data_IF_515371988334
#
_entry.id   IF_515371988334
#
_cell.length_a   1.000
_cell.length_b   1.000
_cell.length_c   1.000
_cell.angle_alpha   90.00
_cell.angle_beta   90.00
_cell.angle_gamma   90.00
#
_symmetry.space_group_name_H-M   'P 1'
#
loop_
_entity.id
_entity.type
_entity.pdbx_description
1 polymer ?
#
# COMPACT_ATOMS: atom_id res chain seq x y z
N UNK A 1 -38.44 44.29 -11.54
CA UNK A 1 -36.84 43.47 -11.60
C UNK A 1 -35.79 44.53 -10.39
N UNK A 2 -36.24 43.72 -9.78
CA UNK A 2 -35.01 44.08 -8.70
C UNK A 2 -33.60 43.92 -8.37
N UNK A 3 -32.69 44.51 -8.12
CA UNK A 3 -31.39 44.15 -9.09
C UNK A 3 -30.67 43.65 -7.35
N UNK A 4 -30.55 42.11 -8.12
CA UNK A 4 -29.39 41.22 -6.54
C UNK A 4 -28.67 42.16 -6.26
N UNK A 5 -28.62 42.47 -4.60
CA UNK A 5 -27.14 42.71 -3.79
C UNK A 5 -26.19 41.60 -3.68
N UNK A 6 -25.00 42.02 -4.20
CA UNK A 6 -23.78 40.76 -4.24
C UNK A 6 -23.28 40.77 -2.84
N UNK A 7 -24.31 40.50 -1.82
CA UNK A 7 -23.44 39.84 -0.54
C UNK A 7 -24.34 38.64 -0.18
N UNK A 8 -23.23 37.70 -0.57
CA UNK A 8 -22.72 36.16 0.22
C UNK A 8 -22.08 35.01 -1.23
N UNK A 9 -20.48 36.37 -0.54
CA UNK A 9 -19.40 35.34 -0.92
C UNK A 9 -19.12 34.79 0.21
N UNK A 10 -19.36 33.34 0.12
CA UNK A 10 -19.31 32.08 1.27
C UNK A 10 -18.04 32.16 1.27
N UNK A 11 -16.87 32.75 2.41
CA UNK A 11 -15.28 32.69 2.44
C UNK A 11 -14.94 31.22 2.79
N UNK A 12 -15.03 30.35 1.29
CA UNK A 12 -15.17 28.84 1.21
C UNK A 12 -13.44 28.41 1.70
N UNK A 13 -12.39 29.69 2.00
CA UNK A 13 -11.26 29.32 3.15
C UNK A 13 -10.57 29.73 4.53
N UNK A 14 -11.52 30.04 5.25
CA UNK A 14 -11.61 30.54 6.23
C UNK A 14 -11.53 30.02 7.50
N UNK A 15 -12.29 28.55 7.89
CA UNK A 15 -12.35 27.84 8.79
C UNK A 15 -11.15 26.47 8.46
N UNK A 16 -10.16 26.29 9.06
CA UNK A 16 -9.27 25.04 9.12
C UNK A 16 -10.04 24.35 10.45
N UNK A 17 -10.79 23.17 11.16
CA UNK A 17 -11.06 22.53 12.21
C UNK A 17 -9.80 22.24 12.39
N UNK A 18 -9.62 22.29 14.26
CA UNK A 18 -8.49 21.86 14.61
C UNK A 18 -8.87 20.63 15.78
N UNK A 19 -8.40 19.33 15.90
CA UNK A 19 -9.06 18.21 16.54
C UNK A 19 -9.09 18.88 17.84
N UNK A 20 -9.74 18.52 19.22
CA UNK A 20 -9.64 19.21 20.25
C UNK A 20 -8.93 18.52 21.02
N UNK A 21 -8.55 19.00 21.64
CA UNK A 21 -7.40 18.63 23.61
C UNK A 21 -7.81 17.02 23.42
N UNK A 22 -6.82 16.28 22.96
CA UNK A 22 -7.16 15.05 23.88
C UNK A 22 -5.81 14.51 24.96
N UNK A 23 -6.85 14.56 26.50
CA UNK A 23 -5.84 14.82 27.70
C UNK A 23 -5.69 12.55 27.97
N UNK A 24 -6.52 11.62 27.33
CA UNK A 24 -6.36 10.59 27.44
C UNK A 24 -5.36 9.86 26.21
N UNK A 25 -5.08 10.50 25.32
CA UNK A 25 -3.97 9.99 24.07
C UNK A 25 -2.86 9.78 24.69
N UNK A 26 -2.12 8.76 25.01
CA UNK A 26 -0.55 8.58 25.57
C UNK A 26 0.19 9.07 24.12
N UNK A 27 1.43 9.49 24.76
CA UNK A 27 2.60 9.16 24.11
C UNK A 27 2.58 8.41 22.95
N UNK A 28 3.17 8.69 22.19
CA UNK A 28 3.55 7.49 20.50
C UNK A 28 4.47 6.30 20.94
N UNK A 29 3.46 5.34 20.75
CA UNK A 29 4.32 4.11 21.55
C UNK A 29 5.12 3.10 20.82
N UNK A 30 5.43 3.52 19.26
CA UNK A 30 5.70 2.33 18.92
C UNK A 30 7.51 2.99 18.45
N UNK A 31 8.04 2.57 19.98
CA UNK A 31 9.41 3.36 19.53
C UNK A 31 10.31 1.78 19.78
N UNK A 32 11.40 1.44 19.34
CA UNK A 32 12.71 0.35 19.46
C UNK A 32 12.66 0.25 21.24
N UNK A 33 12.77 -0.41 21.61
CA UNK A 33 12.69 -1.70 22.32
C UNK A 33 11.34 -2.00 23.49
N UNK A 34 10.28 -1.39 22.74
CA UNK A 34 9.15 -1.52 23.04
C UNK A 34 8.52 -2.71 22.92
N UNK A 35 7.62 -3.71 24.10
CA UNK A 35 7.37 -5.09 23.43
C UNK A 35 5.59 -5.08 23.48
N UNK A 36 4.72 -5.52 22.52
CA UNK A 36 3.72 -5.96 22.62
C UNK A 36 3.25 -7.01 22.39
N UNK A 37 2.33 -7.59 23.21
CA UNK A 37 1.17 -8.50 23.54
C UNK A 37 0.59 -8.72 22.31
N UNK A 38 0.67 -9.84 21.17
CA UNK A 38 -0.06 -9.91 20.28
C UNK A 38 -0.77 -10.87 20.09
N UNK A 39 -2.11 -11.10 19.93
CA UNK A 39 -2.72 -12.27 19.42
C UNK A 39 -3.08 -12.50 17.65
N UNK A 40 -3.37 -13.85 17.22
CA UNK A 40 -3.56 -14.01 16.04
C UNK A 40 -5.06 -13.15 15.84
N UNK A 41 -5.21 -12.85 14.58
CA UNK A 41 -6.57 -12.18 14.07
C UNK A 41 -7.03 -12.37 12.84
N UNK A 42 -8.95 -12.71 12.41
CA UNK A 42 -8.50 -12.94 11.61
C UNK A 42 -9.74 -11.84 10.91
N UNK A 43 -8.84 -10.96 9.73
CA UNK A 43 -9.04 -9.94 9.19
C UNK A 43 -10.79 -9.46 8.75
N UNK A 44 -11.71 -8.83 9.25
CA UNK A 44 -12.65 -8.54 8.34
C UNK A 44 -13.17 -8.78 7.06
N UNK A 45 -14.40 -8.75 6.41
CA UNK A 45 -14.32 -8.84 4.75
C UNK A 45 -13.71 -6.87 4.21
N UNK A 46 -12.70 -6.76 3.46
CA UNK A 46 -12.52 -5.41 2.73
C UNK A 46 -13.55 -4.87 2.53
N UNK A 47 -13.38 -2.82 3.25
CA UNK A 47 -14.32 -2.10 3.02
C UNK A 47 -13.70 -1.03 2.58
N UNK A 48 -14.70 0.14 2.35
CA UNK A 48 -14.22 1.65 1.85
C UNK A 48 -13.65 1.26 0.55
N UNK A 49 -13.31 2.90 -0.22
CA UNK A 49 -13.23 2.83 -1.25
C UNK A 49 -12.45 2.20 -2.14
N UNK A 50 -12.75 1.33 -3.31
CA UNK A 50 -13.86 1.08 -3.91
C UNK A 50 -14.84 0.08 -3.69
N UNK A 51 -15.42 -0.45 -2.77
CA UNK A 51 -16.00 -1.54 -2.00
C UNK A 51 -17.22 -1.24 -1.42
N UNK A 52 -18.15 -0.12 -3.15
CA UNK A 52 -19.14 0.61 -2.44
C UNK A 52 -20.34 -0.21 -2.19
N UNK A 53 -20.18 -1.36 -2.40
CA UNK A 53 -21.73 -2.27 -2.96
C UNK A 53 -21.41 -3.11 -1.52
N UNK A 54 -22.21 -3.06 -0.55
CA UNK A 54 -22.99 -4.18 0.09
C UNK A 54 -23.47 -3.03 1.96
N UNK A 55 -24.42 -3.41 2.22
CA UNK A 55 -25.25 -3.23 3.49
C UNK A 55 -24.49 -3.64 4.58
N UNK A 56 -23.11 -4.65 4.58
CA UNK A 56 -22.32 -5.22 5.15
C UNK A 56 -21.32 -4.76 5.90
N UNK A 57 -20.79 -3.14 5.86
CA UNK A 57 -19.25 -2.81 6.14
C UNK A 57 -19.86 -1.74 7.20
N UNK A 58 -19.08 -1.53 7.72
CA UNK A 58 -19.11 -0.13 8.56
C UNK A 58 -19.48 1.13 8.05
N UNK A 59 -20.19 1.31 8.42
CA UNK A 59 -20.87 3.16 7.44
C UNK A 59 -19.88 4.28 8.47
N UNK A 60 -19.65 5.11 7.52
CA UNK A 60 -18.58 5.92 7.40
C UNK A 60 -19.53 6.38 8.50
N UNK A 61 -18.82 6.96 9.84
CA UNK A 61 -19.58 7.92 10.92
C UNK A 61 -19.63 9.34 9.80
N UNK A 62 -20.73 10.26 10.42
CA UNK A 62 -21.07 11.13 10.30
C UNK A 62 -20.10 12.41 10.92
N UNK A 63 -18.99 12.90 10.00
CA UNK A 63 -18.06 13.44 11.07
C UNK A 63 -18.24 15.19 11.65
N UNK A 64 -19.43 15.78 10.88
CA UNK A 64 -20.01 16.66 11.69
C UNK A 64 -21.00 16.41 13.04
N UNK A 65 -21.01 15.13 12.87
CA UNK A 65 -22.00 14.86 14.15
C UNK A 65 -21.01 14.75 15.47
N UNK A 66 -19.79 14.47 15.16
CA UNK A 66 -18.70 14.36 16.26
C UNK A 66 -17.36 15.44 15.97
N UNK A 67 -18.25 16.51 15.57
CA UNK A 67 -16.89 17.88 15.79
C UNK A 67 -15.83 18.14 16.71
N UNK A 68 -16.62 18.02 18.04
CA UNK A 68 -16.19 17.77 19.51
C UNK A 68 -15.96 17.18 20.17
N UNK A 69 -15.77 15.54 19.64
CA UNK A 69 -15.32 14.59 20.40
C UNK A 69 -13.71 14.49 20.16
N UNK A 70 -13.18 13.94 20.61
CA UNK A 70 -11.50 13.61 20.44
C UNK A 70 -11.52 12.42 19.80
N UNK A 71 -10.08 12.58 19.25
CA UNK A 71 -9.47 10.70 18.84
C UNK A 71 -9.97 9.82 19.98
N UNK A 72 -9.60 9.94 20.94
CA UNK A 72 -9.98 8.79 22.04
C UNK A 72 -11.28 8.45 21.89
N UNK A 73 -11.77 9.52 21.86
CA UNK A 73 -13.80 8.96 21.74
C UNK A 73 -14.00 8.67 20.88
N UNK A 74 -13.25 8.59 19.54
CA UNK A 74 -14.03 8.04 18.75
C UNK A 74 -13.41 6.79 18.22
N UNK A 75 -12.26 6.39 18.84
CA UNK A 75 -11.73 5.07 18.88
C UNK A 75 -12.49 4.36 19.92
N UNK A 76 -13.02 4.65 21.21
CA UNK A 76 -13.73 3.74 21.91
C UNK A 76 -15.32 3.52 21.76
N UNK A 77 -15.85 4.78 20.87
CA UNK A 77 -17.30 4.69 20.15
C UNK A 77 -16.98 3.96 19.37
N UNK A 78 -16.00 3.63 18.07
CA UNK A 78 -15.70 2.95 16.92
C UNK A 78 -14.64 1.99 17.09
N UNK A 79 -14.58 1.10 18.02
CA UNK A 79 -13.36 0.12 17.49
C UNK A 79 -13.60 -0.60 16.43
N UNK A 80 -12.00 -0.78 15.97
CA UNK A 80 -12.12 -1.78 14.71
C UNK A 80 -13.16 -3.34 14.85
N UNK A 81 -13.65 -3.45 13.85
CA UNK A 81 -14.23 -4.60 13.47
C UNK A 81 -13.79 -5.90 13.86
N UNK A 82 -14.41 -6.64 15.05
CA UNK A 82 -14.54 -8.28 15.16
C UNK A 82 -14.88 -8.52 14.14
N UNK A 83 -14.24 -10.06 13.37
CA UNK A 83 -14.79 -11.30 12.44
C UNK A 83 -16.00 -11.96 13.50
N UNK A 84 -17.18 -11.73 13.40
CA UNK A 84 -17.89 -13.01 13.29
C UNK A 84 -17.82 -14.05 12.90
N UNK A 85 -17.07 -15.20 13.09
CA UNK A 85 -16.81 -16.24 12.52
C UNK A 85 -17.26 -17.64 13.29
N UNK A 86 -18.74 -17.94 13.11
CA UNK A 86 -19.12 -19.26 14.13
C UNK A 86 -18.19 -20.88 13.45
N UNK A 87 -16.81 -20.77 13.82
CA UNK A 87 -16.22 -21.90 13.75
C UNK A 87 -14.46 -22.34 14.45
N UNK A 88 -14.22 -23.66 14.14
CA UNK A 88 -13.25 -24.21 15.09
C UNK A 88 -12.04 -23.53 15.34
N UNK A 89 -11.86 -22.82 15.94
CA UNK A 89 -10.48 -21.83 16.03
C UNK A 89 -10.60 -20.66 17.32
N UNK A 90 -10.86 -20.62 18.27
CA UNK A 90 -11.10 -19.92 19.86
C UNK A 90 -9.76 -20.25 20.10
N UNK A 91 -9.23 -21.84 19.69
CA UNK A 91 -7.47 -21.99 20.38
C UNK A 91 -6.67 -21.47 19.71
N UNK A 92 -6.21 -21.52 18.26
CA UNK A 92 -5.67 -20.18 17.59
C UNK A 92 -5.49 -18.63 18.12
N UNK A 93 -6.38 -18.31 18.53
CA UNK A 93 -6.48 -17.12 19.00
C UNK A 93 -6.28 -16.87 20.60
N UNK A 94 -5.82 -17.70 21.02
CA UNK A 94 -5.53 -17.54 23.05
C UNK A 94 -4.10 -17.50 23.06
N UNK A 95 -3.39 -17.77 22.00
CA UNK A 95 -1.47 -18.19 22.52
C UNK A 95 -1.26 -15.82 21.96
N UNK A 96 -0.75 -15.63 22.67
CA UNK A 96 -0.12 -14.34 23.10
C UNK A 96 1.18 -14.65 22.57
N UNK A 97 1.88 -14.08 21.72
CA UNK A 97 3.06 -13.45 20.88
C UNK A 97 3.63 -12.40 21.85
N UNK A 98 5.56 -12.47 21.98
CA UNK A 98 5.69 -11.24 22.21
C UNK A 98 6.43 -10.48 21.03
N UNK A 99 5.93 -9.54 21.09
CA UNK A 99 6.72 -9.22 19.53
C UNK A 99 7.52 -7.84 20.27
N UNK A 100 8.78 -7.61 19.77
CA UNK A 100 9.92 -6.53 19.84
C UNK A 100 9.81 -5.64 18.98
N UNK A 101 9.64 -4.17 18.96
CA UNK A 101 10.46 -3.37 17.86
C UNK A 101 11.63 -3.48 18.67
N UNK A 102 12.62 -3.82 16.81
CA UNK A 102 13.64 -3.43 17.10
C UNK A 102 14.61 -2.24 16.21
N UNK A 103 13.47 -1.87 15.52
CA UNK A 103 13.20 -0.46 14.58
C UNK A 103 12.40 0.24 14.35
N UNK A 104 12.22 1.77 14.07
CA UNK A 104 11.31 2.48 13.73
C UNK A 104 11.40 1.97 11.62
N UNK A 105 10.74 1.86 10.94
CA UNK A 105 10.61 2.32 9.76
C UNK A 105 9.85 3.26 9.18
N UNK A 106 8.88 3.45 9.45
CA UNK A 106 7.76 4.61 9.41
C UNK A 106 7.05 4.74 10.14
N UNK A 107 7.23 5.62 11.10
CA UNK A 107 6.34 6.32 11.82
C UNK A 107 6.41 7.83 12.48
N UNK A 108 5.18 8.16 12.47
CA UNK A 108 4.99 9.64 12.47
C UNK A 108 3.37 9.64 13.07
N UNK A 109 3.29 10.59 14.23
CA UNK A 109 1.46 11.06 13.86
C UNK A 109 0.96 11.74 12.80
N UNK A 110 -0.22 11.61 12.36
CA UNK A 110 -0.66 11.80 11.36
C UNK A 110 -0.47 11.16 9.88
N UNK A 111 0.41 10.08 10.40
CA UNK A 111 0.54 9.42 9.00
C UNK A 111 -0.10 8.28 8.07
N UNK A 112 -1.36 7.98 9.32
CA UNK A 112 -2.13 6.62 8.82
C UNK A 112 -1.48 5.50 9.47
N UNK A 113 -1.13 4.61 8.54
CA UNK A 113 -0.46 2.95 9.68
C UNK A 113 1.15 3.37 10.01
N UNK A 114 1.66 2.88 11.07
CA UNK A 114 3.25 3.01 11.50
C UNK A 114 3.69 1.17 11.47
N UNK A 115 4.74 1.84 10.76
CA UNK A 115 5.68 0.66 10.04
C UNK A 115 7.43 0.66 11.06
N UNK A 116 7.25 -0.88 12.01
CA UNK A 116 8.56 -1.05 12.29
C UNK A 116 8.96 -2.03 12.18
N UNK A 117 10.15 -2.04 12.35
CA UNK A 117 11.21 -3.88 12.32
C UNK A 117 10.71 -4.43 13.45
N UNK A 118 10.67 -5.69 13.82
CA UNK A 118 9.98 -6.62 15.04
C UNK A 118 10.77 -7.76 14.81
N UNK A 119 11.14 -8.64 15.94
CA UNK A 119 11.14 -10.02 16.12
C UNK A 119 10.31 -10.50 17.15
N UNK A 120 9.58 -11.71 16.97
CA UNK A 120 8.79 -12.19 17.64
C UNK A 120 9.75 -13.53 18.30
N UNK A 121 8.78 -13.59 20.02
CA UNK A 121 9.16 -14.30 21.06
C UNK A 121 10.55 -14.36 20.96
N UNK A 122 11.31 -13.04 21.11
CA UNK A 122 12.75 -12.98 21.01
C UNK A 122 13.71 -13.92 20.91
N UNK A 123 13.23 -14.30 18.97
CA UNK A 123 14.10 -15.19 18.05
C UNK A 123 14.25 -14.39 17.46
N UNK A 124 15.69 -13.57 17.45
CA UNK A 124 16.30 -12.53 16.62
C UNK A 124 16.84 -13.35 15.31
N UNK A 125 16.30 -14.43 14.81
CA UNK A 125 17.06 -14.96 13.42
C UNK A 125 15.55 -14.62 12.70
N UNK A 126 14.42 -14.52 13.11
CA UNK A 126 13.21 -13.98 12.55
C UNK A 126 13.14 -12.45 12.48
N UNK A 127 13.49 -12.28 11.83
CA UNK A 127 13.01 -10.72 11.60
C UNK A 127 11.62 -10.47 10.69
N UNK A 128 11.16 -9.56 11.59
CA UNK A 128 9.59 -8.82 10.53
C UNK A 128 9.53 -7.67 10.32
N UNK A 129 8.56 -7.52 9.48
CA UNK A 129 7.85 -5.84 9.56
C UNK A 129 6.03 -6.09 9.85
N UNK A 130 6.14 -5.10 11.46
CA UNK A 130 4.59 -5.00 11.70
C UNK A 130 4.08 -3.74 10.79
N UNK A 131 3.25 -3.76 10.28
CA UNK A 131 2.58 -2.50 9.95
C UNK A 131 1.28 -2.49 10.62
N UNK A 132 0.77 -1.60 11.89
CA UNK A 132 -0.09 -1.42 12.35
C UNK A 132 -1.13 0.03 12.33
N UNK A 133 -2.24 -0.39 12.46
CA UNK A 133 -3.17 0.46 11.97
C UNK A 133 -4.33 0.94 13.10
N UNK A 134 -3.36 1.45 14.43
CA UNK A 134 -3.80 2.41 15.47
C UNK A 134 -4.35 3.71 15.12
N UNK A 135 -5.92 3.71 15.23
CA UNK A 135 -6.73 5.04 14.43
C UNK A 135 -6.60 6.53 15.12
N UNK A 136 -5.83 6.14 16.41
CA UNK A 136 -5.45 7.30 17.70
C UNK A 136 -4.18 7.85 16.72
N UNK A 137 -3.21 7.64 16.15
CA UNK A 137 -2.48 8.27 15.51
C UNK A 137 -2.91 8.46 14.18
N UNK A 138 -3.61 8.06 13.02
CA UNK A 138 -3.93 8.77 12.05
C UNK A 138 -4.21 10.10 11.90
N UNK A 139 -4.27 10.42 10.72
CA UNK A 139 -4.96 12.29 10.40
C UNK A 139 -6.30 12.41 10.75
N UNK A 140 -6.47 13.28 11.64
CA UNK A 140 -7.02 14.03 12.27
C UNK A 140 -8.13 14.46 11.54
N UNK A 141 -7.98 15.07 10.33
CA UNK A 141 -8.47 15.07 9.14
C UNK A 141 -7.81 14.86 7.81
N UNK A 142 -8.97 15.69 6.90
CA UNK A 142 -8.76 15.46 5.25
C UNK A 142 -8.77 16.61 5.22
N UNK A 143 -7.73 16.70 3.66
CA UNK A 143 -7.42 18.12 3.15
C UNK A 143 -8.80 18.60 2.63
N UNK A 144 -9.58 19.72 2.97
CA UNK A 144 -9.09 20.64 2.95
C UNK A 144 -9.20 21.29 4.93
N UNK A 145 -8.71 20.22 5.67
CA UNK A 145 -9.38 20.55 7.01
C UNK A 145 -10.05 20.45 7.76
N UNK A 146 -11.31 19.00 7.16
CA UNK A 146 -12.12 19.05 8.02
C UNK A 146 -12.27 17.47 8.76
N UNK A 147 -12.80 17.57 9.58
CA UNK A 147 -12.51 16.02 10.52
C UNK A 147 -12.75 14.73 9.62
N UNK A 148 -12.05 13.84 10.42
CA UNK A 148 -12.18 12.55 9.39
C UNK A 148 -12.45 11.31 10.63
N UNK A 149 -13.54 10.00 9.27
CA UNK A 149 -13.60 9.18 10.94
C UNK A 149 -12.50 8.09 10.24
N UNK A 150 -11.04 8.62 11.48
CA UNK A 150 -9.99 8.02 11.65
C UNK A 150 -10.09 6.75 12.02
N UNK A 151 -11.20 6.30 12.74
CA UNK A 151 -11.74 4.46 12.45
C UNK A 151 -12.07 3.70 11.95
N UNK A 152 -12.70 4.77 10.69
CA UNK A 152 -13.15 4.05 9.12
C UNK A 152 -11.95 3.91 8.67
N UNK A 153 -10.68 4.75 8.55
CA UNK A 153 -10.17 4.92 7.37
C UNK A 153 -8.80 3.86 7.96
N UNK A 154 -8.36 3.69 9.27
CA UNK A 154 -7.31 2.64 9.88
C UNK A 154 -8.20 1.46 9.63
N UNK A 155 -9.39 0.83 9.95
CA UNK A 155 -10.14 -0.38 9.72
C UNK A 155 -10.23 -0.53 8.19
N UNK A 156 -10.50 0.30 7.23
CA UNK A 156 -10.49 0.08 5.83
C UNK A 156 -9.40 0.04 5.48
N UNK A 157 -7.91 0.33 5.84
CA UNK A 157 -6.72 0.43 5.26
C UNK A 157 -6.23 -1.57 5.42
N UNK A 158 -7.07 -1.42 6.79
CA UNK A 158 -6.10 -3.01 7.55
C UNK A 158 -6.95 -4.07 6.98
N UNK A 159 -8.59 -3.71 6.32
CA UNK A 159 -8.74 -4.61 6.11
C UNK A 159 -8.63 -5.26 4.37
N UNK A 160 -8.62 -3.99 3.95
CA UNK A 160 -8.25 -4.23 2.52
C UNK A 160 -6.70 -4.48 2.20
N UNK A 161 -5.55 -4.45 3.28
CA UNK A 161 -4.23 -4.89 3.10
C UNK A 161 -4.31 -6.22 3.37
N UNK A 162 -4.78 -6.39 4.13
CA UNK A 162 -4.79 -7.95 4.70
C UNK A 162 -5.84 -8.97 4.11
N UNK A 163 -6.99 -8.65 2.89
CA UNK A 163 -7.43 -9.21 2.06
C UNK A 163 -6.64 -9.57 0.85
N UNK A 164 -5.81 -8.78 0.31
CA UNK A 164 -4.96 -8.96 -0.78
C UNK A 164 -3.94 -9.95 -0.33
N UNK A 165 -3.44 -9.97 0.97
CA UNK A 165 -2.24 -11.20 1.28
C UNK A 165 -3.24 -12.14 1.29
N UNK A 166 -3.85 -12.07 2.44
CA UNK A 166 -4.61 -13.83 2.37
C UNK A 166 -4.75 -14.31 0.78
N UNK A 167 -5.41 -13.15 -0.55
CA UNK A 167 -5.48 -13.59 -1.99
C UNK A 167 -4.34 -14.37 -2.57
N UNK A 168 -3.09 -13.65 -1.96
CA UNK A 168 -1.97 -13.92 -2.54
C UNK A 168 -1.65 -15.33 -1.57
N UNK A 169 -2.15 -15.96 -0.54
CA UNK A 169 -1.60 -17.24 -0.16
C UNK A 169 -2.85 -18.40 -0.79
N UNK A 170 -4.34 -17.50 -0.69
CA UNK A 170 -5.16 -18.55 -1.95
C UNK A 170 -4.84 -19.12 -2.99
N UNK A 171 -3.90 -18.05 -3.62
CA UNK A 171 -3.73 -17.87 -4.86
C UNK A 171 -2.55 -18.51 -5.30
N UNK A 172 -1.35 -19.01 -3.99
CA UNK A 172 -0.35 -19.64 -4.09
C UNK A 172 0.78 -18.33 -4.95
N UNK A 173 0.76 -17.21 -4.07
CA UNK A 173 1.47 -15.95 -5.03
C UNK A 173 2.42 -15.38 -3.48
N UNK A 174 1.83 -16.30 -2.56
CA UNK A 174 2.53 -15.59 -1.38
C UNK A 174 3.85 -15.52 -1.35
N UNK A 175 4.95 -14.35 -0.96
CA UNK A 175 6.42 -13.83 -1.25
C UNK A 175 6.94 -13.79 -2.76
N UNK A 176 5.73 -13.85 -4.08
CA UNK A 176 6.21 -13.78 -5.04
C UNK A 176 6.61 -12.90 -5.67
N UNK A 177 5.65 -11.19 -5.78
CA UNK A 177 5.44 -9.91 -5.98
C UNK A 177 5.14 -9.00 -5.08
N UNK A 178 5.30 -9.31 -3.85
CA UNK A 178 4.65 -8.89 -2.40
C UNK A 178 5.84 -9.80 -0.90
N UNK A 179 6.43 -9.14 0.22
CA UNK A 179 6.56 -9.84 0.83
C UNK A 179 5.47 -10.75 1.63
N UNK A 180 6.46 -12.51 2.17
CA UNK A 180 5.68 -13.20 2.72
C UNK A 180 4.95 -12.42 3.61
N UNK A 181 3.66 -12.92 3.88
CA UNK A 181 2.56 -12.71 4.79
C UNK A 181 2.54 -13.44 6.12
N UNK A 182 2.73 -12.84 7.19
CA UNK A 182 2.65 -13.74 8.61
C UNK A 182 1.49 -13.92 9.69
N UNK A 183 0.36 -13.31 8.72
CA UNK A 183 -0.52 -13.02 9.84
C UNK A 183 -1.46 -11.65 9.72
N UNK A 184 -2.33 -11.85 10.08
CA UNK A 184 -3.11 -10.39 11.02
C UNK A 184 -3.23 -10.79 12.37
N UNK A 185 -2.88 -10.06 13.02
CA UNK A 185 -2.78 -9.59 14.64
C UNK A 185 -3.54 -8.51 15.08
N UNK A 186 -3.96 -8.89 16.70
CA UNK A 186 -4.22 -7.77 17.57
C UNK A 186 -3.77 -7.63 18.48
N UNK A 187 -3.40 -6.50 19.38
CA UNK A 187 -3.20 -6.20 21.09
C UNK A 187 -3.90 -4.78 21.48
N UNK A 188 -3.91 -4.94 22.80
CA UNK A 188 -4.47 -3.76 23.65
C UNK A 188 -3.04 -2.59 23.83
N UNK A 189 -3.63 -1.54 23.04
CA UNK A 189 -2.88 -0.20 23.36
C UNK A 189 -3.29 0.45 25.00
N UNK A 190 -2.29 0.57 25.96
CA UNK A 190 -3.04 1.51 26.96
C UNK A 190 -3.70 3.08 26.92
N UNK A 191 -4.25 3.63 27.35
CA UNK A 191 -5.14 5.38 27.41
C UNK A 191 -3.97 5.87 28.39
N UNK A 192 -4.41 6.72 28.64
CA UNK A 192 -3.63 7.95 29.79
C UNK A 192 -5.18 7.78 30.69
N UNK A 193 -4.88 7.63 31.97
CA UNK A 193 -6.60 8.22 32.87
C UNK A 193 -6.56 9.34 32.90
N UNK A 194 -7.82 9.79 32.54
CA UNK A 194 -8.32 11.43 32.43
C UNK A 194 -8.64 12.26 33.64
N UNK A 195 -9.19 10.54 34.62
CA UNK A 195 -9.23 11.10 36.33
C UNK A 195 -8.57 10.80 37.12
N UNK A 196 -8.29 12.21 38.00
CA UNK A 196 -8.25 11.90 39.45
C UNK A 196 -8.59 10.21 39.83
N UNK A 197 -7.69 9.86 40.91
CA UNK A 197 -7.84 8.09 41.21
C UNK A 197 -9.12 8.59 42.52
N UNK A 198 -10.61 7.68 42.30
CA UNK A 198 -11.82 8.35 42.76
C UNK A 198 -12.87 8.45 41.87
N UNK A 199 -13.10 8.63 41.09
CA UNK A 199 -14.24 8.77 39.91
C UNK A 199 -14.79 7.74 39.93
N UNK A 200 -16.09 7.59 40.55
CA UNK A 200 -16.96 6.47 39.98
C UNK A 200 -17.43 6.12 38.43
N UNK A 201 -16.61 5.63 37.63
CA UNK A 201 -17.24 4.88 36.25
C UNK A 201 -16.00 4.03 35.56
N UNK A 202 -16.67 3.07 35.19
CA UNK A 202 -15.02 2.18 34.72
C UNK A 202 -15.62 3.01 33.25
N UNK A 203 -14.25 3.41 32.87
CA UNK A 203 -13.66 4.11 31.98
C UNK A 203 -12.66 3.04 31.24
N UNK A 204 -12.87 2.42 29.87
CA UNK A 204 -11.89 1.71 28.95
C UNK A 204 -10.44 2.73 29.32
N UNK A 205 -9.30 1.08 30.00
CA UNK A 205 -8.07 1.34 30.33
C UNK A 205 -7.38 1.41 29.32
N UNK A 206 -7.84 0.47 27.85
CA UNK A 206 -6.82 0.38 26.82
C UNK A 206 -7.64 0.55 25.58
N UNK A 207 -7.49 0.43 24.11
CA UNK A 207 -8.08 0.26 23.01
C UNK A 207 -7.13 -0.76 22.44
N UNK A 208 -8.28 -1.36 21.29
CA UNK A 208 -7.69 -2.35 20.52
C UNK A 208 -7.24 -1.76 19.15
N UNK A 209 -5.88 -2.55 19.24
CA UNK A 209 -5.48 -2.17 17.69
C UNK A 209 -4.89 -3.11 17.19
N UNK A 210 -4.96 -3.13 15.56
CA UNK A 210 -5.02 -4.06 14.27
C UNK A 210 -3.47 -3.81 13.49
N UNK A 211 -2.84 -5.01 13.14
CA UNK A 211 -1.58 -4.92 12.44
C UNK A 211 -1.93 -6.12 11.64
N UNK A 212 -0.99 -6.11 10.43
CA UNK A 212 -0.35 -7.57 9.98
C UNK A 212 1.28 -7.43 9.87
N UNK A 213 1.65 -8.44 10.01
CA UNK A 213 2.88 -9.13 10.02
C UNK A 213 3.14 -10.03 8.69
N UNK A 214 4.65 -9.12 8.63
CA UNK A 214 5.22 -9.69 6.97
C UNK A 214 6.58 -10.38 6.99
N UNK A 215 7.32 -10.53 5.99
CA UNK A 215 9.26 -10.48 5.85
C UNK A 215 9.33 -9.38 5.75
N UNK A 216 10.91 -9.17 6.88
CA UNK A 216 11.47 -8.57 6.16
C UNK A 216 12.14 -8.46 5.33
N UNK A 217 11.92 -7.75 3.84
CA UNK A 217 13.07 -7.66 3.07
C UNK A 217 14.40 -6.49 3.23
N UNK A 218 15.17 -6.85 3.45
CA UNK A 218 16.50 -5.98 3.39
C UNK A 218 16.74 -5.28 1.91
N UNK A 219 16.97 -4.29 1.91
CA UNK A 219 16.72 -3.05 0.70
C UNK A 219 16.18 -1.70 0.89
N UNK A 220 15.91 -1.06 0.15
CA UNK A 220 15.57 0.23 0.04
C UNK A 220 14.25 0.61 -1.24
N UNK A 221 13.16 1.25 -0.76
CA UNK A 221 12.43 1.38 -1.81
C UNK A 221 12.72 2.19 -3.12
N UNK A 222 12.12 2.69 -4.10
CA UNK A 222 12.82 3.34 -5.23
C UNK A 222 13.01 4.68 -5.08
N UNK A 223 11.70 5.49 -4.30
CA UNK A 223 11.79 6.79 -3.47
C UNK A 223 12.96 7.05 -3.06
N UNK A 224 13.52 5.71 -2.15
CA UNK A 224 14.55 6.01 -1.20
C UNK A 224 16.05 6.46 -1.85
N UNK A 225 15.88 5.63 -3.13
CA UNK A 225 17.42 6.12 -3.97
C UNK A 225 17.29 7.64 -4.51
N UNK A 226 15.61 8.07 -4.80
CA UNK A 226 16.06 9.57 -5.62
C UNK A 226 16.45 10.45 -4.34
N UNK A 227 15.65 9.63 -2.85
CA UNK A 227 15.83 11.14 -1.74
C UNK A 227 17.42 10.69 -1.50
N UNK A 228 18.21 9.82 -2.05
CA UNK A 228 19.43 9.20 -1.36
C UNK A 228 20.38 9.69 -1.78
N UNK A 229 19.78 9.87 -3.74
CA UNK A 229 20.91 10.45 -4.97
C UNK A 229 21.57 9.03 -5.28
N UNK A 230 21.11 8.33 -4.67
CA UNK A 230 21.53 6.62 -5.30
C UNK A 230 21.35 6.16 -6.73
N UNK A 231 20.39 6.72 -7.16
CA UNK A 231 20.17 6.85 -8.49
C UNK A 231 21.02 7.39 -9.49
N UNK A 232 21.52 8.38 -9.05
CA UNK A 232 22.93 8.75 -10.30
C UNK A 232 24.09 7.73 -10.26
N UNK A 233 24.07 6.71 -9.45
CA UNK A 233 25.03 5.77 -9.57
C UNK A 233 24.59 4.23 -10.44
N UNK A 234 23.40 4.42 -10.93
CA UNK A 234 22.64 3.19 -11.90
C UNK A 234 22.62 4.10 -13.13
N UNK A 235 23.29 3.31 -14.12
CA UNK A 235 23.19 3.69 -15.37
C UNK A 235 21.58 3.55 -16.07
N UNK A 236 21.09 4.98 -17.27
CA UNK A 236 19.82 5.28 -17.48
C UNK A 236 19.49 3.81 -17.93
N UNK A 237 20.13 3.21 -19.14
CA UNK A 237 19.87 1.22 -19.05
C UNK A 237 19.02 0.44 -17.96
N UNK A 238 19.60 0.16 -17.08
CA UNK A 238 19.52 -0.23 -16.13
C UNK A 238 18.36 0.30 -15.15
N UNK A 239 18.42 1.34 -15.09
CA UNK A 239 17.04 2.21 -14.24
C UNK A 239 15.81 1.72 -15.48
N UNK A 240 15.69 2.03 -16.15
CA UNK A 240 14.84 1.18 -17.35
C UNK A 240 14.37 -0.45 -16.95
N UNK A 241 15.63 -1.42 -16.73
CA UNK A 241 15.14 -2.25 -17.01
C UNK A 241 14.73 -2.69 -15.24
N UNK A 242 15.24 -2.21 -14.46
CA UNK A 242 14.22 -2.01 -13.45
C UNK A 242 12.61 -1.64 -13.28
N UNK A 243 12.55 -0.80 -13.79
CA UNK A 243 11.77 -0.36 -13.90
C UNK A 243 10.37 -0.84 -14.75
N UNK A 244 10.84 -1.59 -15.31
CA UNK A 244 10.52 -2.83 -16.59
C UNK A 244 9.97 -3.60 -15.91
N UNK A 245 10.55 -4.32 -14.78
CA UNK A 245 10.10 -5.28 -14.08
C UNK A 245 9.27 -5.02 -13.08
N UNK A 246 9.31 -3.62 -12.50
CA UNK A 246 8.03 -2.92 -11.64
C UNK A 246 6.86 -3.10 -12.55
N UNK A 247 6.65 -2.41 -14.06
CA UNK A 247 6.12 -2.24 -14.90
C UNK A 247 4.63 -3.80 -15.37
N UNK A 248 5.52 -5.13 -15.08
CA UNK A 248 5.63 -5.98 -15.31
C UNK A 248 4.83 -6.81 -14.25
N UNK A 249 5.54 -6.62 -13.48
CA UNK A 249 5.20 -7.15 -12.08
C UNK A 249 3.81 -6.56 -11.42
N UNK A 250 3.08 -5.26 -11.75
CA UNK A 250 2.02 -4.86 -11.76
C UNK A 250 0.78 -5.10 -12.89
N UNK A 251 1.21 -5.34 -13.93
CA UNK A 251 0.51 -6.05 -15.02
C UNK A 251 0.01 -7.77 -14.41
N UNK A 252 1.13 -8.21 -13.89
CA UNK A 252 1.05 -9.59 -13.46
C UNK A 252 0.03 -9.81 -11.92
N UNK A 253 -0.16 -8.38 -10.95
CA UNK A 253 -0.82 -8.12 -9.55
C UNK A 253 -2.25 -8.27 -10.52
N UNK A 254 -2.41 -7.52 -11.45
CA UNK A 254 -4.03 -7.40 -12.17
C UNK A 254 -4.05 -8.32 -12.77
N UNK A 255 -3.53 -9.13 -13.14
CA UNK A 255 -3.58 -10.34 -14.14
C UNK A 255 -4.55 -11.73 -12.63
N UNK A 256 -3.61 -11.20 -11.36
CA UNK A 256 -4.25 -12.20 -10.47
C UNK A 256 -5.14 -11.57 -9.97
N UNK A 257 -5.99 -11.19 -10.50
CA UNK A 257 -7.05 -9.91 -9.83
C UNK A 257 -7.03 -8.94 -8.47
N UNK A 258 -5.59 -8.26 -8.84
CA UNK A 258 -5.10 -7.03 -7.94
C UNK A 258 -5.02 -6.45 -8.86
N UNK A 259 -5.57 -5.13 -7.69
CA UNK A 259 -5.69 -3.46 -8.25
C UNK A 259 -5.16 -2.89 -7.38
N UNK A 260 -3.16 -2.68 -7.51
CA UNK A 260 -2.70 -1.36 -6.13
C UNK A 260 -3.83 -0.49 -5.64
N UNK A 261 -4.02 0.36 -6.95
CA UNK A 261 -4.58 1.57 -6.43
C UNK A 261 -3.12 2.59 -6.22
N UNK A 262 -2.16 2.10 -5.72
CA UNK A 262 -1.27 3.55 -5.45
C UNK A 262 0.41 3.01 -6.23
N UNK A 263 0.55 2.59 -6.84
CA UNK A 263 1.51 2.09 -7.81
C UNK A 263 2.35 3.07 -8.54
N UNK A 264 3.40 3.19 -7.31
CA UNK A 264 4.30 4.13 -7.07
C UNK A 264 6.17 4.51 -6.62
N UNK A 265 6.99 4.54 -6.79
CA UNK A 265 8.33 4.22 -6.02
C UNK A 265 8.63 3.87 -4.73
N UNK A 266 7.58 4.74 -4.21
CA UNK A 266 7.63 4.54 -2.47
C UNK A 266 7.17 3.18 -1.94
N UNK A 267 6.61 2.61 -2.69
CA UNK A 267 5.83 1.02 -2.76
C UNK A 267 6.69 0.35 -3.39
N UNK A 268 7.66 0.21 -4.11
CA UNK A 268 8.32 -0.51 -4.55
C UNK A 268 9.69 -0.99 -4.09
N UNK A 269 9.98 -1.80 -3.30
CA UNK A 269 11.23 -2.42 -2.58
C UNK A 269 12.09 -3.36 -4.01
N UNK A 270 13.48 -2.26 -3.48
CA UNK A 270 14.74 -3.11 -4.12
C UNK A 270 15.51 -3.96 -3.05
N UNK A 271 15.31 -5.29 -3.05
CA UNK A 271 16.23 -6.23 -2.42
C UNK A 271 17.71 -6.04 -2.50
N UNK A 272 18.69 -6.16 -1.36
CA UNK A 272 19.62 -5.82 -1.88
C UNK A 272 20.50 -7.42 -1.89
N UNK A 273 20.22 -8.34 -2.37
CA UNK A 273 20.55 -9.51 -2.97
C UNK A 273 19.70 -10.94 -3.02
N UNK A 274 19.57 -11.68 -3.70
CA UNK A 274 18.78 -12.76 -4.12
C UNK A 274 18.62 -13.89 -3.11
N UNK A 275 18.59 -13.64 -1.91
CA UNK A 275 19.06 -14.85 -0.59
C UNK A 275 17.57 -15.52 -0.12
N UNK A 276 16.65 -15.16 -0.67
CA UNK A 276 15.34 -15.29 -0.01
C UNK A 276 14.09 -16.14 -1.38
N UNK A 277 14.54 -17.30 -1.62
CA UNK A 277 13.75 -17.81 -2.79
C UNK A 277 12.17 -18.49 -2.74
N UNK A 278 11.69 -18.39 -3.09
CA UNK A 278 10.90 -18.66 -3.91
C UNK A 278 10.66 -18.30 -5.42
N UNK A 279 10.93 -19.55 -6.46
CA UNK A 279 10.86 -18.94 -7.70
C UNK A 279 9.70 -18.17 -7.83
N UNK A 280 9.39 -16.64 -8.51
CA UNK A 280 8.56 -16.19 -8.81
C UNK A 280 8.24 -17.11 -10.12
N UNK A 281 7.04 -17.23 -10.43
CA UNK A 281 6.22 -17.90 -11.40
C UNK A 281 7.36 -17.08 -12.54
N UNK A 282 7.14 -17.84 -13.98
CA UNK A 282 8.43 -17.43 -14.78
C UNK A 282 7.21 -16.40 -15.18
N UNK A 283 7.62 -14.64 -15.73
CA UNK A 283 7.01 -13.81 -16.10
C UNK A 283 7.23 -14.23 -17.24
N UNK A 284 6.64 -14.51 -18.68
CA UNK A 284 6.19 -14.71 -19.98
C UNK A 284 7.41 -14.39 -20.67
N UNK A 285 8.04 -15.36 -21.61
CA UNK A 285 9.41 -15.61 -21.98
C UNK A 285 9.59 -14.37 -22.65
N UNK A 286 10.94 -13.87 -21.59
CA UNK A 286 11.57 -12.74 -21.96
C UNK A 286 12.50 -13.29 -23.12
N UNK A 287 12.90 -12.95 -23.81
CA UNK A 287 13.30 -13.50 -25.02
C UNK A 287 15.24 -12.90 -24.76
N UNK A 288 15.20 -12.50 -23.35
CA UNK A 288 16.71 -11.90 -22.90
C UNK A 288 17.30 -12.99 -22.42
N UNK A 289 18.02 -13.95 -22.85
CA UNK A 289 19.27 -15.19 -21.87
C UNK A 289 20.15 -14.47 -21.22
N UNK A 290 18.69 -14.90 -20.09
CA UNK A 290 19.45 -14.21 -18.68
C UNK A 290 20.53 -15.36 -17.90
N UNK A 291 19.87 -16.55 -18.40
CA UNK A 291 21.12 -17.76 -18.11
C UNK A 291 22.35 -18.04 -18.43
N UNK A 292 23.21 -16.39 -18.90
CA UNK A 292 24.70 -16.42 -18.98
C UNK A 292 25.08 -15.24 -18.40
N UNK A 293 24.24 -14.29 -17.92
CA UNK A 293 25.32 -12.91 -17.21
C UNK A 293 25.69 -13.42 -15.74
N UNK A 294 27.06 -12.68 -15.45
CA UNK A 294 27.68 -12.93 -13.90
C UNK A 294 26.46 -12.41 -13.17
N UNK A 295 26.59 -12.34 -11.92
CA UNK A 295 25.37 -12.72 -10.79
C UNK A 295 25.53 -10.85 -10.54
N UNK A 296 27.13 -10.31 -10.74
CA UNK A 296 27.17 -8.66 -11.04
C UNK A 296 25.91 -7.84 -11.74
N UNK A 297 25.35 -8.83 -12.66
CA UNK A 297 24.42 -7.88 -13.62
C UNK A 297 23.01 -8.23 -13.50
N UNK A 298 22.99 -9.22 -12.34
CA UNK A 298 21.25 -9.40 -12.28
C UNK A 298 20.50 -8.33 -11.77
N UNK A 299 19.17 -8.59 -12.17
CA UNK A 299 18.43 -7.07 -11.56
C UNK A 299 18.30 -7.61 -10.37
N UNK A 300 17.96 -6.51 -9.69
CA UNK A 300 17.83 -6.69 -8.20
C UNK A 300 15.77 -6.49 -8.32
N UNK A 301 15.87 -8.31 -7.21
CA UNK A 301 14.29 -8.84 -7.04
C UNK A 301 13.86 -7.85 -6.33
N UNK A 302 12.53 -7.10 -6.90
CA UNK A 302 11.93 -6.32 -6.48
C UNK A 302 10.01 -6.98 -5.63
N UNK A 303 9.69 -5.81 -4.67
CA UNK A 303 8.57 -6.35 -4.19
C UNK A 303 7.84 -5.16 -4.21
N UNK A 304 6.71 -5.28 -4.30
CA UNK A 304 5.33 -4.56 -4.36
C UNK A 304 4.84 -4.27 -3.14
N UNK A 305 4.34 -3.33 -2.35
CA UNK A 305 4.27 -3.10 -0.68
C UNK A 305 2.98 -2.21 -0.70
N UNK A 306 2.58 -2.28 0.58
CA UNK A 306 1.27 -1.06 0.97
C UNK A 306 0.22 -1.11 0.15
N UNK A 307 -0.32 -2.16 0.27
CA UNK A 307 -2.06 -2.72 -0.18
C UNK A 307 -3.11 -1.85 0.32
N UNK A 308 -3.32 -0.76 1.10
CA UNK A 308 -4.07 -0.34 1.67
C UNK A 308 -4.79 0.43 0.66
N UNK A 309 -4.55 0.71 -0.33
CA UNK A 309 -5.34 1.55 -1.37
C UNK A 309 -5.92 0.14 -2.44
N UNK A 310 -5.33 -1.28 -2.40
CA UNK A 310 -5.51 -2.13 -3.22
C UNK A 310 -7.13 -2.51 -3.28
N UNK A 311 -7.52 -3.56 -4.23
CA UNK A 311 -8.94 -4.20 -3.94
C UNK A 311 -8.42 -5.09 -5.06
N UNK A 312 -9.22 -6.20 -5.00
CA UNK A 312 -9.85 -7.13 -5.82
C UNK A 312 -10.81 -7.99 -6.73
N UNK A 313 -10.42 -7.54 -7.64
CA UNK A 313 -11.57 -7.33 -8.86
C UNK A 313 -12.50 -8.70 -9.14
N UNK A 314 -11.99 -9.47 -8.43
CA UNK A 314 -13.24 -11.17 -8.40
C UNK A 314 -13.45 -10.86 -6.87
N UNK A 315 -13.63 -9.82 -5.97
CA UNK A 315 -14.67 -9.62 -5.05
C UNK A 315 -15.95 -9.73 -5.36
N UNK A 316 -17.32 -9.81 -4.81
CA UNK A 316 -18.21 -10.13 -5.00
C UNK A 316 -19.02 -8.59 -4.98
N UNK A 317 -18.38 -7.55 -4.66
CA UNK A 317 -18.38 -6.41 -5.08
C UNK A 317 -18.13 -5.94 -6.27
N UNK A 318 -16.77 -5.99 -6.82
CA UNK A 318 -16.10 -6.14 -8.00
C UNK A 318 -16.52 -6.82 -9.16
N UNK A 319 -16.90 -8.19 -9.30
CA UNK A 319 -17.14 -9.37 -9.83
C UNK A 319 -17.83 -8.54 -11.07
N UNK A 320 -18.45 -7.99 -11.57
CA UNK A 320 -19.48 -7.35 -12.75
C UNK A 320 -18.95 -6.31 -13.71
N UNK A 321 -17.51 -6.07 -13.17
CA UNK A 321 -16.65 -5.14 -13.75
C UNK A 321 -15.58 -4.84 -15.03
N UNK A 322 -15.28 -6.49 -14.36
CA UNK A 322 -14.17 -7.28 -14.73
C UNK A 322 -13.75 -8.51 -15.16
N UNK A 323 -13.73 -8.62 -16.77
CA UNK A 323 -13.68 -9.94 -16.93
C UNK A 323 -12.90 -10.82 -16.81
N UNK A 324 -12.61 -12.36 -17.05
CA UNK A 324 -11.63 -12.93 -17.14
C UNK A 324 -10.30 -12.57 -18.08
N UNK A 325 -9.14 -13.30 -17.90
CA UNK A 325 -8.06 -12.65 -18.82
C UNK A 325 -7.08 -13.67 -18.67
N UNK A 326 -7.00 -14.49 -19.79
CA UNK A 326 -6.50 -16.02 -20.48
C UNK A 326 -5.11 -15.41 -20.20
N UNK A 327 -4.44 -14.40 -20.54
CA UNK A 327 -3.36 -13.76 -20.49
C UNK A 327 -3.50 -12.28 -19.76
N UNK A 328 -1.91 -12.42 -19.33
CA UNK A 328 -1.81 -10.63 -18.62
C UNK A 328 -1.39 -9.81 -19.15
N UNK A 329 -2.00 -8.66 -18.74
CA UNK A 329 -2.13 -7.22 -19.67
C UNK A 329 -0.13 -6.77 -20.42
N UNK A 330 -0.54 -6.79 -21.30
CA UNK A 330 0.46 -6.38 -22.28
C UNK A 330 0.63 -5.00 -21.26
N UNK A 331 2.05 -4.60 -20.74
CA UNK A 331 2.91 -3.40 -20.08
C UNK A 331 2.39 -2.21 -21.29
N UNK A 332 3.19 -2.22 -22.23
CA UNK A 332 3.21 -1.22 -23.40
C UNK A 332 2.21 -0.52 -23.58
N UNK A 333 0.96 -1.62 -23.59
CA UNK A 333 -0.48 -1.27 -23.64
C UNK A 333 -1.16 -0.41 -22.46
N UNK A 334 -0.73 -1.32 -21.18
CA UNK A 334 -1.13 -0.87 -20.15
C UNK A 334 -0.73 0.72 -19.59
N UNK A 335 0.28 1.30 -20.11
CA UNK A 335 1.08 2.04 -19.66
C UNK A 335 1.47 3.04 -21.13
N UNK A 336 1.09 2.92 -22.00
CA UNK A 336 0.83 3.73 -23.45
C UNK A 336 0.90 5.11 -23.65
N UNK A 337 -0.14 5.57 -22.59
CA UNK A 337 -0.50 7.30 -22.32
C UNK A 337 -0.61 7.26 -20.58
N UNK A 338 0.03 6.20 -20.00
CA UNK A 338 0.19 6.77 -18.44
C UNK A 338 1.26 7.56 -17.82
N UNK A 339 1.30 8.17 -17.51
CA UNK A 339 2.31 9.33 -16.98
C UNK A 339 2.77 9.09 -15.85
N UNK A 340 4.23 8.62 -15.97
CA UNK A 340 5.07 8.02 -15.33
C UNK A 340 5.97 9.26 -14.41
N UNK A 341 5.62 10.39 -14.27
CA UNK A 341 6.54 11.26 -13.57
C UNK A 341 6.70 11.24 -12.28
N UNK A 342 5.75 10.50 -11.45
CA UNK A 342 5.98 10.10 -10.03
C UNK A 342 7.25 9.24 -10.27
N UNK A 343 7.51 8.57 -10.97
CA UNK A 343 9.00 7.41 -10.39
C UNK A 343 10.50 8.75 -11.46
N UNK A 344 10.35 9.86 -11.51
CA UNK A 344 11.23 10.86 -11.76
C UNK A 344 12.51 10.04 -12.33
N UNK A 345 13.81 10.59 -12.20
CA UNK A 345 15.03 10.24 -12.64
C UNK A 345 15.09 8.56 -13.15
N UNK A 346 14.45 7.84 -12.48
CA UNK A 346 13.62 6.37 -12.76
C UNK A 346 13.54 6.10 -14.31
N UNK A 347 12.77 7.03 -14.82
CA UNK A 347 13.04 7.43 -16.16
C UNK A 347 13.55 8.62 -16.70
N UNK A 348 14.69 8.02 -17.47
CA UNK A 348 15.13 9.60 -18.14
C UNK A 348 14.78 10.41 -18.83
N UNK A 349 15.49 11.41 -18.44
CA UNK A 349 15.14 12.80 -19.31
C UNK A 349 14.28 12.51 -20.40
N UNK A 350 14.81 12.49 -21.50
CA UNK A 350 14.61 12.58 -23.04
C UNK A 350 13.38 11.60 -22.86
N UNK A 351 13.01 10.54 -21.63
CA UNK A 351 11.76 9.81 -21.76
C UNK A 351 10.52 10.69 -21.35
N UNK A 352 10.98 11.29 -20.10
CA UNK A 352 10.15 12.15 -19.74
C UNK A 352 9.68 13.11 -20.34
N UNK A 353 10.28 13.72 -20.99
CA UNK A 353 10.28 15.16 -22.19
C UNK A 353 9.61 15.23 -23.33
N UNK A 354 9.19 13.26 -23.74
CA UNK A 354 9.19 13.00 -25.74
C UNK A 354 8.40 11.94 -25.12
N UNK A 355 7.44 12.15 -24.95
CA UNK A 355 6.12 11.07 -25.25
C UNK A 355 6.99 9.88 -25.97
N UNK A 356 6.43 10.29 -27.28
CA UNK A 356 6.98 9.31 -28.71
C UNK A 356 8.24 8.39 -28.10
N UNK A 357 9.83 8.86 -27.36
CA UNK A 357 10.56 8.35 -27.06
C UNK A 357 10.08 7.53 -25.66
N UNK A 358 9.22 7.52 -25.06
CA UNK A 358 8.97 6.29 -23.65
C UNK A 358 8.40 5.26 -24.54
N UNK A 359 7.11 5.60 -25.32
CA UNK A 359 6.26 5.08 -26.22
C UNK A 359 7.13 3.99 -27.42
N UNK A 360 8.36 4.36 -27.42
CA UNK A 360 8.90 3.78 -28.62
C UNK A 360 10.25 2.95 -27.51
N UNK A 361 10.34 3.52 -26.46
CA UNK A 361 11.01 2.10 -25.25
C UNK A 361 10.33 1.40 -24.62
N UNK A 362 8.58 1.29 -24.43
CA UNK A 362 7.87 0.53 -24.30
C UNK A 362 7.64 -0.40 -25.53
N UNK A 363 7.55 -0.01 -26.82
CA UNK A 363 7.27 -0.73 -28.24
C UNK A 363 8.90 -1.61 -28.13
N UNK A 364 9.41 -1.22 -28.38
CA UNK A 364 11.21 -1.77 -28.13
C UNK A 364 11.04 -3.15 -27.26
N UNK A 365 10.39 -3.01 -26.07
CA UNK A 365 10.29 -4.04 -24.85
C UNK A 365 9.33 -5.08 -24.73
N UNK A 366 8.37 -4.68 -25.72
CA UNK A 366 6.61 -5.71 -25.21
C UNK A 366 6.03 -5.54 -26.33
N UNK A 367 6.24 -4.82 -27.57
CA UNK A 367 5.72 -4.80 -28.66
C UNK A 367 5.54 -5.98 -29.49
N UNK A 368 6.60 -6.85 -29.41
CA UNK A 368 6.60 -7.91 -30.26
C UNK A 368 6.27 -9.44 -29.47
N UNK A 369 7.12 -8.92 -28.61
CA UNK A 369 6.37 -10.08 -27.23
C UNK A 369 5.02 -11.39 -27.16
N UNK A 370 5.17 -12.67 -27.36
CA UNK A 370 4.21 -13.32 -26.90
C UNK A 370 3.80 -13.53 -25.24
N UNK A 371 3.23 -14.20 -25.12
CA UNK A 371 2.53 -14.00 -23.42
C UNK A 371 1.57 -12.82 -22.96
N UNK A 372 1.35 -12.17 -23.60
CA UNK A 372 0.60 -11.12 -23.08
C UNK A 372 -0.87 -11.08 -23.65
N UNK A 373 -1.32 -10.60 -23.69
CA UNK A 373 -3.01 -10.16 -24.13
C UNK A 373 -3.08 -9.00 -24.62
N UNK A 374 -3.64 -9.27 -26.39
CA UNK A 374 -3.49 -8.57 -26.91
C UNK A 374 -4.50 -7.05 -26.52
N UNK A 375 -4.43 -6.17 -27.57
CA UNK A 375 -5.31 -4.96 -27.19
C UNK A 375 -6.44 -4.88 -27.48
N UNK A 376 -7.65 -4.66 -26.45
CA UNK A 376 -8.82 -4.24 -27.33
C UNK A 376 -8.95 -3.49 -28.59
N UNK A 377 -9.92 -3.76 -29.15
CA UNK A 377 -9.99 -2.94 -30.10
C UNK A 377 -9.90 -1.80 -30.28
N UNK A 378 -10.87 -1.54 -29.35
CA UNK A 378 -10.93 0.38 -29.09
C UNK A 378 -9.56 1.18 -28.86
N UNK A 379 -8.75 0.35 -27.45
CA UNK A 379 -7.31 0.53 -27.40
C UNK A 379 -6.17 0.55 -28.25
N UNK A 380 -6.43 0.06 -29.42
CA UNK A 380 -5.87 0.03 -30.42
C UNK A 380 -5.77 1.06 -31.54
N UNK A 381 -7.49 1.43 -31.64
CA UNK A 381 -7.88 2.51 -32.68
C UNK A 381 -7.60 4.05 -31.65
N UNK A 382 -7.57 3.69 -30.61
CA UNK A 382 -7.71 5.35 -30.06
C UNK A 382 -5.94 5.70 -30.05
N UNK A 383 -4.90 5.08 -29.23
CA UNK A 383 -3.91 5.21 -29.27
C UNK A 383 -2.45 5.19 -30.84
N UNK A 384 -3.09 4.67 -31.49
CA UNK A 384 -2.29 4.97 -33.18
C UNK A 384 -0.91 4.35 -32.81
N UNK A 385 -0.33 2.88 -32.49
CA UNK A 385 0.30 2.11 -31.63
C UNK A 385 1.66 2.21 -32.40
N UNK A 386 1.90 2.74 -33.51
CA UNK A 386 2.70 3.20 -34.69
C UNK A 386 3.18 4.58 -34.61
N UNK A 387 3.44 5.32 -33.96
CA UNK A 387 3.48 6.92 -33.80
C UNK A 387 4.52 6.51 -32.26
N UNK A 388 5.72 6.34 -32.65
CA UNK A 388 7.03 5.95 -31.64
C UNK A 388 8.14 6.51 -32.35
N UNK A 389 9.01 6.87 -31.66
CA UNK A 389 10.17 7.11 -31.66
C UNK A 389 11.07 6.01 -30.61
N UNK A 390 12.07 5.33 -31.37
CA UNK A 390 13.01 5.02 -30.04
C UNK A 390 14.35 5.94 -30.37
N UNK A 391 14.56 5.90 -28.53
CA UNK A 391 16.44 6.92 -29.01
C UNK A 391 16.48 5.80 -27.46
N UNK A 392 18.27 5.53 -27.84
CA UNK A 392 18.84 4.68 -26.87
C UNK A 392 18.69 5.36 -25.71
N UNK A 393 18.44 4.50 -24.14
CA UNK A 393 18.53 5.44 -23.07
C UNK A 393 19.93 5.80 -22.78
N UNK A 394 20.76 5.71 -23.48
CA UNK A 394 22.23 6.39 -22.79
C UNK A 394 22.57 7.39 -23.64
N UNK A 395 21.52 8.11 -24.93
CA UNK A 395 21.49 9.18 -25.26
C UNK A 395 21.77 10.75 -24.16
N UNK A 396 21.24 10.41 -23.13
CA UNK A 396 21.09 11.31 -21.95
C UNK A 396 22.12 11.48 -21.17
N UNK A 397 23.17 10.70 -21.91
CA UNK A 397 24.64 11.21 -20.65
C UNK A 397 25.61 12.14 -22.18
N UNK A 398 25.14 12.70 -22.76
CA UNK A 398 25.48 13.75 -23.30
C UNK A 398 24.96 15.21 -23.06
N UNK A 399 24.68 15.65 -22.13
CA UNK A 399 23.61 17.02 -21.60
C UNK A 399 24.11 17.58 -20.36
#
# INVERSE_FOLDING_TARGET
>A
MEPWTMETRINWFSYTWKPPKDLRKPKFPYVAGQSLAIRRHTPPPPFGLPYYKNDLYRPMANRLDKKDATQTDWCLQYPPRETHESGPSQHLRSSVHALQITAKIACKEGRGAQVVRCILDGKPDNVYVAKIYDALYYPSYEHPGRPSDITYQADGDYSREAAVYEHFGRSGLDGCYSPKYHGSWTFDVPLVSAEPAGSVGEQPTSRPVRMILMEWIPGASMLSYLETNKIDSISPTRRLDILAEALESNCYLRYHRIEHGDFKPRNILLADSAAHSKSRPPLAPRTDNRNSQPASNSLPRLYIIDFNRSYILDSPCMEREYGKWDLPPNPMHMYWGVDLQCFDRWVPDIYREREKAFRGWLKSKWGNVKGYAAPCTIHRKKNNLDDVEYISPESDLVR
#
